data_IF_721921772445
#
_entry.id   IF_721921772445
#
_cell.length_a   1.000
_cell.length_b   1.000
_cell.length_c   1.000
_cell.angle_alpha   90.00
_cell.angle_beta   90.00
_cell.angle_gamma   90.00
#
_symmetry.space_group_name_H-M   'P 1'
#
loop_
_entity.id
_entity.type
_entity.pdbx_description
1 polymer ?
#
# COMPACT_ATOMS: atom_id res chain seq x y z
N UNK A 1 -27.80 26.42 -17.41
CA UNK A 1 -27.34 26.10 -15.99
C UNK A 1 -26.65 24.65 -16.22
N UNK A 2 -25.56 25.04 -16.13
CA UNK A 2 -24.64 24.01 -16.86
C UNK A 2 -24.24 23.32 -15.87
N UNK A 3 -24.50 21.58 -16.00
CA UNK A 3 -24.94 20.84 -14.86
C UNK A 3 -23.21 20.55 -14.49
N UNK A 4 -22.46 20.57 -13.50
CA UNK A 4 -21.54 20.49 -12.81
C UNK A 4 -21.34 19.07 -12.79
N UNK A 5 -20.91 18.46 -13.34
CA UNK A 5 -20.19 17.01 -13.50
C UNK A 5 -19.37 16.79 -12.55
N UNK A 6 -19.95 16.19 -11.67
CA UNK A 6 -19.30 15.53 -10.60
C UNK A 6 -17.86 14.95 -10.91
N UNK A 7 -16.58 15.66 -11.03
CA UNK A 7 -15.96 14.56 -11.75
C UNK A 7 -15.10 14.03 -10.15
N UNK A 8 -14.87 12.65 -10.42
CA UNK A 8 -13.77 12.12 -9.16
C UNK A 8 -12.97 13.27 -8.83
N UNK A 9 -12.55 14.11 -7.55
CA UNK A 9 -11.43 14.88 -7.58
C UNK A 9 -10.54 13.76 -6.83
N UNK A 10 -9.78 13.41 -8.25
CA UNK A 10 -8.34 12.72 -8.03
C UNK A 10 -6.95 13.60 -7.35
N UNK A 11 -7.45 15.01 -7.44
CA UNK A 11 -6.44 15.99 -6.25
C UNK A 11 -6.62 15.73 -4.79
N UNK A 12 -7.76 15.15 -4.44
CA UNK A 12 -7.97 14.94 -2.64
C UNK A 12 -7.42 13.91 -2.57
N UNK A 13 -7.94 12.43 -3.68
CA UNK A 13 -6.98 11.80 -3.44
C UNK A 13 -5.24 11.89 -3.30
N UNK A 14 -4.95 12.43 -4.20
CA UNK A 14 -3.30 12.85 -4.59
C UNK A 14 -2.72 13.47 -3.35
N UNK A 15 -3.56 14.68 -2.47
CA UNK A 15 -3.24 15.38 -1.19
C UNK A 15 -3.35 14.16 -0.14
N UNK A 16 -3.87 13.43 0.34
CA UNK A 16 -4.39 12.51 1.37
C UNK A 16 -3.28 11.25 1.08
N UNK A 17 -2.82 10.56 -0.20
CA UNK A 17 -1.23 10.25 -0.75
C UNK A 17 -0.09 10.67 -0.23
N UNK A 18 -0.19 12.26 -0.60
CA UNK A 18 0.64 12.78 0.33
C UNK A 18 1.12 12.74 1.78
N UNK A 19 0.12 13.26 2.68
CA UNK A 19 -0.58 13.06 3.72
C UNK A 19 0.28 11.96 4.54
N UNK A 20 -0.18 10.76 3.75
CA UNK A 20 0.66 9.31 4.33
C UNK A 20 1.45 9.20 4.05
N UNK A 21 2.05 9.36 3.11
CA UNK A 21 3.70 9.67 2.75
C UNK A 21 4.91 10.48 3.51
N UNK A 22 4.31 11.79 4.18
CA UNK A 22 4.73 12.32 5.65
C UNK A 22 4.61 11.50 6.62
N UNK A 23 3.54 11.16 7.04
CA UNK A 23 3.17 10.08 8.04
C UNK A 23 3.95 8.90 8.49
N UNK A 24 4.44 8.42 7.08
CA UNK A 24 5.27 7.56 7.20
C UNK A 24 7.32 7.29 7.14
N UNK A 25 7.28 8.94 6.40
CA UNK A 25 8.20 9.48 7.01
C UNK A 25 8.88 9.66 8.38
N UNK A 26 7.62 10.48 9.21
CA UNK A 26 7.80 11.16 10.28
C UNK A 26 8.07 9.87 10.99
N UNK A 27 7.12 9.04 11.24
CA UNK A 27 6.63 7.67 12.17
C UNK A 27 8.74 7.03 11.70
N UNK A 28 9.28 7.40 10.94
CA UNK A 28 10.79 6.30 10.81
C UNK A 28 11.98 7.60 11.59
N UNK A 29 11.53 8.62 11.86
CA UNK A 29 12.05 9.73 12.88
C UNK A 29 12.09 9.85 14.09
N UNK A 30 10.54 8.93 14.40
CA UNK A 30 10.23 9.30 15.81
C UNK A 30 11.22 7.86 16.52
N UNK A 31 11.58 8.56 17.81
CA UNK A 31 12.40 7.42 18.44
C UNK A 31 11.52 6.72 19.23
N UNK A 32 10.94 6.06 18.59
CA UNK A 32 9.97 5.05 19.60
C UNK A 32 10.49 3.87 19.11
N UNK A 33 9.79 2.83 20.18
CA UNK A 33 10.14 1.38 20.17
C UNK A 33 9.95 0.73 18.50
N UNK A 34 10.60 -0.17 17.75
CA UNK A 34 11.17 -0.15 16.87
C UNK A 34 9.73 -0.96 16.06
N UNK A 35 9.11 -1.59 17.05
CA UNK A 35 7.67 -2.66 16.78
C UNK A 35 7.04 -1.26 16.31
N UNK A 36 6.55 -0.25 16.98
CA UNK A 36 5.71 0.70 16.77
C UNK A 36 5.70 1.51 15.36
N UNK A 37 7.41 1.72 15.05
CA UNK A 37 7.62 2.40 14.24
C UNK A 37 6.91 1.23 12.97
N UNK A 38 7.87 0.21 12.84
CA UNK A 38 7.18 -1.07 12.14
C UNK A 38 5.39 -0.98 12.01
N UNK A 39 4.81 -0.57 12.66
CA UNK A 39 3.38 -1.12 12.40
C UNK A 39 3.25 0.12 11.64
N UNK A 40 3.26 1.33 12.14
CA UNK A 40 3.21 2.53 11.41
C UNK A 40 3.21 2.87 9.90
N UNK A 41 4.46 2.56 10.03
CA UNK A 41 5.19 2.46 8.31
C UNK A 41 4.34 1.43 7.70
N UNK A 42 4.02 0.35 8.06
CA UNK A 42 2.99 -1.11 7.30
C UNK A 42 1.60 -0.20 7.18
N UNK A 43 1.29 0.18 8.18
CA UNK A 43 0.04 1.04 8.20
C UNK A 43 -0.35 1.63 7.48
N UNK A 44 0.40 2.96 7.16
CA UNK A 44 0.23 4.08 6.49
C UNK A 44 0.66 3.33 4.98
N UNK A 45 1.62 2.38 4.45
CA UNK A 45 1.79 1.46 2.97
C UNK A 45 0.46 0.70 2.45
N UNK A 46 0.10 0.07 3.70
CA UNK A 46 -1.28 -0.83 3.40
C UNK A 46 -2.37 0.05 3.17
N UNK A 47 -2.69 1.42 3.44
CA UNK A 47 -3.44 2.99 3.86
C UNK A 47 -3.40 3.24 2.05
N UNK A 48 -2.20 3.60 1.90
CA UNK A 48 -1.68 3.93 -0.08
C UNK A 48 -2.24 3.11 -0.75
N UNK A 49 -1.69 1.68 -0.48
CA UNK A 49 -2.27 0.23 -1.51
C UNK A 49 -3.71 0.37 -1.53
N UNK A 50 -4.24 0.27 -0.69
CA UNK A 50 -5.74 0.76 -0.73
C UNK A 50 -6.47 1.68 -1.10
N UNK A 51 -5.91 2.96 -1.13
CA UNK A 51 -6.61 4.30 -2.01
C UNK A 51 -5.82 4.50 -3.20
N UNK A 52 -5.42 3.73 -3.72
CA UNK A 52 -4.30 3.33 -5.40
C UNK A 52 -5.38 2.26 -5.78
N UNK A 53 -5.64 1.41 -5.55
CA UNK A 53 -6.52 0.35 -6.03
C UNK A 53 -7.64 0.86 -5.67
N UNK A 54 -8.31 2.01 -5.06
CA UNK A 54 -9.88 1.78 -5.07
C UNK A 54 -10.12 3.02 -6.09
N UNK A 55 -8.91 4.05 -6.36
CA UNK A 55 -9.49 5.28 -7.01
C UNK A 55 -8.41 5.48 -8.13
N UNK A 56 -7.13 5.06 -8.53
CA UNK A 56 -5.89 5.03 -9.14
C UNK A 56 -6.33 3.96 -10.32
N UNK A 57 -6.64 2.38 -9.61
CA UNK A 57 -6.79 0.98 -10.51
C UNK A 57 -7.81 0.52 -11.35
N UNK A 58 -8.69 2.05 -10.93
CA UNK A 58 -10.09 1.53 -12.37
C UNK A 58 -11.10 0.43 -11.81
N UNK A 59 -10.77 -0.70 -10.74
CA UNK A 59 -11.49 -1.50 -10.50
C UNK A 59 -12.71 -1.24 -10.15
N UNK A 60 -13.14 -0.48 -9.44
CA UNK A 60 -14.75 -0.20 -9.52
C UNK A 60 -15.68 -0.05 -10.66
N UNK A 61 -15.19 -0.38 -11.90
CA UNK A 61 -15.85 -0.09 -13.00
C UNK A 61 -15.71 -1.33 -14.20
N UNK A 62 -14.91 -2.12 -13.91
CA UNK A 62 -14.25 -2.92 -15.12
C UNK A 62 -14.63 -4.51 -14.36
N UNK A 63 -14.85 -5.65 -15.37
CA UNK A 63 -15.03 -6.85 -15.53
C UNK A 63 -14.12 -7.19 -14.41
N UNK A 64 -14.99 -8.71 -13.79
CA UNK A 64 -14.16 -9.66 -12.81
C UNK A 64 -12.56 -10.17 -12.79
N UNK A 65 -12.29 -10.11 -14.37
CA UNK A 65 -10.72 -10.34 -14.72
C UNK A 65 -9.54 -9.42 -14.45
N UNK A 66 -10.08 -8.13 -13.93
CA UNK A 66 -9.06 -7.06 -13.54
C UNK A 66 -8.65 -7.37 -11.95
N UNK A 67 -9.77 -8.02 -11.41
CA UNK A 67 -9.52 -8.29 -10.11
C UNK A 67 -8.78 -9.48 -9.94
N UNK A 68 -8.85 -10.49 -10.95
CA UNK A 68 -8.25 -11.49 -11.44
C UNK A 68 -6.49 -11.14 -11.13
N UNK A 69 -6.52 -10.27 -12.82
CA UNK A 69 -4.94 -9.65 -13.50
C UNK A 69 -4.24 -9.00 -11.71
N UNK A 70 -5.35 -8.58 -11.19
CA UNK A 70 -4.29 -7.80 -9.47
C UNK A 70 -4.14 -8.60 -8.32
N UNK A 71 -5.19 -9.43 -8.13
CA UNK A 71 -4.93 -10.81 -6.74
C UNK A 71 -4.11 -11.72 -7.36
N UNK A 72 -3.47 -12.26 -8.68
CA UNK A 72 -2.91 -13.27 -8.51
C UNK A 72 -1.23 -12.60 -8.77
N UNK A 73 -0.67 -11.42 -9.19
CA UNK A 73 0.51 -11.17 -8.36
C UNK A 73 0.93 -10.87 -6.94
N UNK A 74 -0.38 -10.37 -6.55
CA UNK A 74 -0.34 -9.56 -5.30
C UNK A 74 -0.27 -11.30 -4.37
N UNK A 75 -1.20 -12.26 -4.87
CA UNK A 75 -1.06 -13.62 -3.92
C UNK A 75 0.36 -14.25 -4.16
N UNK A 76 1.30 -14.09 -5.44
CA UNK A 76 2.02 -14.55 -5.90
C UNK A 76 3.62 -14.08 -5.03
N UNK A 77 3.44 -12.76 -4.82
CA UNK A 77 4.00 -11.78 -4.27
C UNK A 77 4.21 -12.37 -2.57
N UNK A 78 3.09 -12.30 -2.17
CA UNK A 78 2.89 -12.98 -0.75
C UNK A 78 3.25 -14.69 -0.54
N UNK A 79 3.01 -15.69 -1.38
CA UNK A 79 3.50 -16.61 -1.59
C UNK A 79 5.40 -16.65 -1.41
N UNK A 80 6.19 -15.53 -2.74
CA UNK A 80 7.66 -15.19 -2.51
C UNK A 80 8.24 -15.04 -1.52
N UNK A 81 7.37 -13.87 -1.04
CA UNK A 81 7.77 -13.50 0.74
C UNK A 81 8.27 -14.39 1.63
N UNK A 82 6.84 -15.11 1.90
CA UNK A 82 6.99 -16.11 2.87
C UNK A 82 7.71 -17.46 2.52
N UNK A 83 8.23 -17.75 1.35
CA UNK A 83 8.97 -18.77 1.26
C UNK A 83 10.59 -17.91 1.34
N UNK A 84 10.81 -16.77 1.32
CA UNK A 84 12.53 -16.35 1.05
C UNK A 84 12.03 -15.60 2.64
N UNK A 85 11.43 -15.77 3.24
CA UNK A 85 11.77 -15.29 4.69
C UNK A 85 12.10 -16.43 5.97
N UNK A 86 12.24 -17.58 5.32
CA UNK A 86 13.30 -18.36 6.12
C UNK A 86 14.48 -18.39 5.88
N UNK A 87 14.67 -18.14 4.39
CA UNK A 87 16.65 -18.51 3.96
C UNK A 87 16.59 -16.55 4.41
N UNK A 88 16.32 -16.03 4.35
CA UNK A 88 16.57 -14.48 5.17
C UNK A 88 16.70 -14.81 6.40
N UNK A 89 16.04 -15.27 7.35
CA UNK A 89 16.24 -15.49 8.90
C UNK A 89 17.70 -16.70 9.38
N UNK A 90 17.38 -17.31 8.36
CA UNK A 90 18.60 -18.41 8.79
C UNK A 90 20.20 -18.12 8.00
N UNK A 91 19.97 -17.29 7.12
CA UNK A 91 21.32 -16.83 6.66
C UNK A 91 22.14 -15.55 7.67
N UNK A 92 20.85 -14.83 8.11
CA UNK A 92 21.47 -13.93 9.34
C UNK A 92 21.82 -14.63 10.63
N UNK A 93 22.98 -15.69 10.50
CA UNK A 93 22.79 -16.38 11.84
C UNK A 93 24.81 -16.48 11.40
N UNK A 94 25.39 -15.55 12.45
CA UNK A 94 27.11 -15.84 12.20
C UNK A 94 27.61 -16.99 12.56
N UNK A 95 28.80 -17.74 11.72
CA UNK A 95 28.94 -18.87 11.59
C UNK A 95 30.24 -18.27 12.86
#
# INVERSE_FOLDING_TARGET
>A
MTSGKVHPNYTAVWLWLLALLGLGVAASFLPGGRTLAVLVILATASAKALLVALNFMHLRFEPALLYALVLIPLLFLVVLAAVLFPDFVWHSRPR
#
